data_IF_469589559835
#
_entry.id   IF_469589559835
#
_cell.length_a   1.000
_cell.length_b   1.000
_cell.length_c   1.000
_cell.angle_alpha   90.00
_cell.angle_beta   90.00
_cell.angle_gamma   90.00
#
_symmetry.space_group_name_H-M   'P 1'
#
loop_
_entity.id
_entity.type
_entity.pdbx_description
1 polymer ?
#
# COMPACT_ATOMS: atom_id res chain seq x y z
N UNK A 1 25.09 4.20 -21.06
CA UNK A 1 24.70 3.99 -21.56
C UNK A 1 23.05 3.37 -21.59
N UNK A 2 22.10 4.09 -22.13
CA UNK A 2 20.90 3.78 -21.64
C UNK A 2 20.04 3.91 -20.44
N UNK A 3 19.49 5.23 -20.76
CA UNK A 3 18.14 5.71 -20.43
C UNK A 3 17.28 4.51 -19.75
N UNK A 4 16.29 4.30 -18.88
CA UNK A 4 14.53 3.95 -18.86
C UNK A 4 14.33 3.77 -17.56
N UNK A 5 13.74 4.32 -16.44
CA UNK A 5 13.17 4.04 -15.70
C UNK A 5 11.91 4.69 -15.95
N UNK A 6 10.69 4.19 -17.06
CA UNK A 6 9.52 4.27 -17.32
C UNK A 6 8.43 3.16 -16.83
N UNK A 7 7.76 3.59 -16.14
CA UNK A 7 6.67 2.22 -15.97
C UNK A 7 6.62 1.87 -17.77
N UNK A 8 6.57 0.54 -18.26
CA UNK A 8 6.83 -0.32 -19.44
C UNK A 8 5.83 0.07 -20.06
N UNK A 9 6.33 1.00 -21.00
CA UNK A 9 5.12 1.17 -22.51
C UNK A 9 4.82 -0.65 -23.30
N UNK A 10 3.43 -0.56 -22.93
CA UNK A 10 2.54 -1.29 -23.87
C UNK A 10 2.42 -1.31 -25.11
N UNK A 11 3.86 -1.55 -25.80
CA UNK A 11 3.76 -1.35 -27.30
C UNK A 11 3.02 -2.32 -27.81
N UNK A 12 2.45 -2.18 -28.35
CA UNK A 12 1.06 -2.61 -29.68
C UNK A 12 1.72 -3.05 -31.01
N UNK A 13 2.25 -4.07 -31.21
CA UNK A 13 2.09 -3.89 -32.52
C UNK A 13 1.09 -4.71 -32.90
N UNK A 14 0.01 -4.17 -34.21
CA UNK A 14 -1.06 -4.54 -35.05
C UNK A 14 -0.02 -5.80 -35.77
N UNK A 15 -0.56 -7.06 -35.21
CA UNK A 15 -0.54 -7.96 -36.55
C UNK A 15 -1.21 -9.29 -35.54
N UNK A 16 -2.14 -9.73 -36.05
CA UNK A 16 -3.43 -10.56 -36.25
C UNK A 16 -2.68 -11.73 -34.99
N UNK A 17 -3.20 -11.80 -33.49
CA UNK A 17 -3.48 -13.18 -33.08
C UNK A 17 -4.29 -12.80 -32.09
N UNK A 18 -5.49 -13.14 -31.78
CA UNK A 18 -6.62 -12.94 -31.26
C UNK A 18 -6.27 -14.68 -29.91
N UNK A 19 -6.10 -14.07 -29.08
CA UNK A 19 -6.24 -14.81 -27.94
C UNK A 19 -6.16 -15.92 -27.39
N UNK A 20 -5.14 -16.00 -26.92
CA UNK A 20 -4.41 -17.24 -26.05
C UNK A 20 -4.84 -16.99 -24.76
N UNK A 21 -5.29 -16.48 -23.84
CA UNK A 21 -5.97 -16.56 -22.69
C UNK A 21 -7.19 -16.98 -22.96
N UNK A 22 -7.95 -17.30 -23.96
CA UNK A 22 -9.50 -17.78 -23.96
C UNK A 22 -9.23 -19.54 -24.28
N UNK A 23 -8.48 -19.82 -24.82
CA UNK A 23 -7.76 -21.35 -25.39
C UNK A 23 -7.97 -22.00 -24.01
N UNK A 24 -6.66 -21.67 -23.04
CA UNK A 24 -7.06 -22.44 -21.73
C UNK A 24 -8.12 -22.37 -20.82
N UNK A 25 -8.94 -21.77 -21.23
CA UNK A 25 -10.52 -21.58 -20.26
C UNK A 25 -11.14 -22.73 -21.47
N UNK A 26 -11.20 -23.09 -22.34
CA UNK A 26 -11.96 -24.19 -22.74
C UNK A 26 -11.55 -25.56 -22.91
N UNK A 27 -10.16 -25.49 -22.62
CA UNK A 27 -9.89 -27.02 -22.79
C UNK A 27 -9.96 -27.34 -21.51
N UNK A 28 -10.18 -26.78 -20.54
CA UNK A 28 -10.49 -27.60 -18.99
C UNK A 28 -12.16 -27.86 -18.56
N UNK A 29 -12.72 -27.42 -19.59
CA UNK A 29 -14.15 -27.89 -19.76
C UNK A 29 -14.93 -29.06 -20.45
N UNK A 30 -13.81 -29.90 -21.08
CA UNK A 30 -14.17 -30.89 -22.19
C UNK A 30 -13.76 -32.39 -21.60
N UNK A 31 -13.59 -32.24 -19.98
CA UNK A 31 -13.14 -33.99 -19.63
C UNK A 31 -13.88 -34.05 -17.95
N UNK A 32 -15.25 -34.08 -18.31
CA UNK A 32 -15.78 -35.54 -17.58
C UNK A 32 -17.06 -35.99 -17.71
N UNK A 33 -17.02 -37.17 -17.40
CA UNK A 33 -18.54 -37.86 -18.22
C UNK A 33 -19.57 -38.12 -17.03
N UNK A 34 -20.59 -38.38 -18.33
CA UNK A 34 -22.29 -37.93 -17.40
C UNK A 34 -22.43 -39.18 -16.39
N UNK A 35 -23.01 -38.79 -15.39
CA UNK A 35 -23.83 -39.65 -14.96
C UNK A 35 -25.20 -38.69 -15.13
N UNK A 36 -26.17 -39.73 -15.32
CA UNK A 36 -27.74 -39.35 -15.34
C UNK A 36 -28.63 -39.51 -13.87
N UNK A 37 -29.35 -38.66 -13.66
CA UNK A 37 -30.54 -39.10 -13.59
C UNK A 37 -31.41 -38.22 -12.58
N UNK A 38 -32.15 -37.22 -13.09
CA UNK A 38 -33.28 -36.19 -12.17
C UNK A 38 -34.01 -36.74 -11.38
N UNK A 39 -33.80 -36.14 -9.99
CA UNK A 39 -35.43 -35.94 -10.23
C UNK A 39 -36.11 -34.64 -8.94
N UNK A 40 -36.95 -34.19 -9.14
CA UNK A 40 -37.10 -32.90 -8.46
C UNK A 40 -37.89 -32.57 -7.19
N UNK A 41 -37.69 -32.15 -6.36
CA UNK A 41 -38.42 -32.43 -4.99
C UNK A 41 -38.80 -30.81 -4.91
N UNK A 42 -40.28 -30.57 -5.12
CA UNK A 42 -40.89 -28.66 -4.51
C UNK A 42 -41.68 -29.58 -3.23
N UNK A 43 -41.72 -28.32 -2.32
CA UNK A 43 -42.25 -28.39 -1.37
C UNK A 43 -43.67 -28.44 -1.26
N UNK A 44 -44.66 -29.20 -0.32
CA UNK A 44 -46.14 -29.16 -0.19
C UNK A 44 -46.37 -29.83 1.36
N UNK A 45 -46.43 -28.73 2.28
CA UNK A 45 -47.61 -29.52 3.32
C UNK A 45 -48.95 -29.79 2.82
N UNK A 46 -49.83 -30.71 3.33
CA UNK A 46 -50.30 -30.45 4.68
C UNK A 46 -51.33 -32.14 5.62
N UNK A 47 -51.22 -31.71 6.54
CA UNK A 47 -52.43 -32.42 7.52
C UNK A 47 -51.70 -32.91 8.84
N UNK A 48 -52.65 -32.99 9.95
CA UNK A 48 -52.36 -33.26 11.20
C UNK A 48 -53.65 -34.02 11.35
N UNK A 49 -53.19 -35.26 12.04
CA UNK A 49 -54.11 -35.99 12.70
C UNK A 49 -54.09 -36.08 14.06
N UNK A 50 -54.98 -35.43 14.69
CA UNK A 50 -55.85 -35.42 16.52
C UNK A 50 -54.84 -36.88 16.54
N UNK A 51 -54.76 -37.25 17.94
CA UNK A 51 -54.70 -37.70 18.92
C UNK A 51 -54.66 -37.82 20.23
N UNK A 52 -55.48 -38.05 20.86
CA UNK A 52 -56.40 -38.37 22.31
C UNK A 52 -54.88 -38.21 23.33
N UNK A 53 -55.26 -36.97 24.28
CA UNK A 53 -54.68 -36.78 25.46
C UNK A 53 -54.62 -38.20 26.22
N UNK A 54 -53.21 -38.39 27.11
CA UNK A 54 -53.38 -39.11 28.32
C UNK A 54 -53.08 -38.40 29.59
N UNK A 55 -53.81 -38.04 30.41
CA UNK A 55 -53.28 -37.68 32.01
C UNK A 55 -52.20 -37.27 32.29
N UNK A 56 -52.49 -35.82 32.79
CA UNK A 56 -52.04 -35.37 34.19
C UNK A 56 -50.53 -35.62 34.47
N UNK A 57 -49.29 -35.17 34.05
CA UNK A 57 -48.16 -35.13 34.54
C UNK A 57 -48.28 -33.77 35.10
N UNK A 58 -48.03 -34.37 36.50
CA UNK A 58 -47.53 -33.54 37.79
C UNK A 58 -47.08 -31.76 37.11
N UNK A 59 -47.76 -31.39 37.39
CA UNK A 59 -47.24 -29.53 37.86
C UNK A 59 -46.20 -29.67 38.78
N UNK A 60 -45.12 -29.21 38.21
CA UNK A 60 -43.75 -29.37 38.65
C UNK A 60 -43.95 -27.28 39.07
N UNK A 61 -44.38 -27.00 40.19
CA UNK A 61 -44.46 -25.96 40.92
C UNK A 61 -42.79 -25.75 41.11
N UNK A 62 -42.39 -24.46 41.12
CA UNK A 62 -40.97 -23.85 40.92
C UNK A 62 -40.83 -24.02 42.24
N UNK A 63 -40.42 -24.90 42.88
CA UNK A 63 -40.01 -25.20 44.60
C UNK A 63 -38.75 -24.86 44.93
N UNK A 64 -39.02 -22.62 44.85
CA UNK A 64 -37.63 -22.10 44.75
C UNK A 64 -38.10 -20.65 44.27
N UNK A 65 -38.67 -19.95 44.88
CA UNK A 65 -38.39 -18.44 44.85
C UNK A 65 -37.10 -18.07 45.35
N UNK A 66 -36.49 -17.37 43.73
CA UNK A 66 -34.94 -16.96 43.94
C UNK A 66 -35.38 -15.64 44.47
N UNK A 67 -35.22 -15.79 46.09
CA UNK A 67 -35.23 -14.19 46.27
C UNK A 67 -33.79 -14.00 46.27
N UNK A 68 -33.92 -13.30 45.66
CA UNK A 68 -32.97 -11.78 45.06
C UNK A 68 -32.35 -11.14 46.49
N UNK A 69 -30.81 -11.24 47.30
CA UNK A 69 -30.82 -10.52 48.21
C UNK A 69 -31.09 -9.17 48.31
N UNK A 70 -31.55 -9.38 49.42
CA UNK A 70 -32.06 -8.03 49.92
C UNK A 70 -30.39 -6.89 49.84
N UNK A 71 -30.08 -6.07 48.75
CA UNK A 71 -29.05 -5.46 48.46
C UNK A 71 -29.32 -3.93 49.48
N UNK A 72 -29.12 -4.08 50.84
CA UNK A 72 -29.70 -3.04 51.73
C UNK A 72 -28.51 -2.09 51.04
N UNK A 73 -28.82 -1.01 50.61
CA UNK A 73 -28.09 -0.11 49.91
C UNK A 73 -28.47 0.86 51.27
N UNK A 74 -26.75 1.42 52.05
CA UNK A 74 -27.61 2.18 53.31
C UNK A 74 -27.75 4.01 52.25
N UNK A 75 -29.30 4.34 52.77
CA UNK A 75 -29.76 5.13 51.79
C UNK A 75 -28.56 6.87 51.73
N UNK A 76 -27.55 6.91 52.81
CA UNK A 76 -26.53 8.12 52.38
C UNK A 76 -25.77 7.87 51.36
N UNK A 77 -25.94 6.67 50.41
CA UNK A 77 -24.95 6.18 49.33
C UNK A 77 -25.51 6.07 48.07
N UNK A 78 -26.83 6.09 48.30
CA UNK A 78 -27.63 5.94 47.20
C UNK A 78 -27.64 6.71 46.24
N UNK A 79 -27.46 8.46 46.32
CA UNK A 79 -26.88 9.59 45.51
C UNK A 79 -25.51 9.19 44.55
N UNK A 80 -24.41 9.05 45.65
CA UNK A 80 -23.36 8.28 45.58
C UNK A 80 -22.99 7.12 44.35
N UNK A 81 -23.94 6.49 44.25
CA UNK A 81 -24.17 5.34 43.44
C UNK A 81 -25.31 6.03 42.08
N UNK A 82 -26.17 6.36 42.02
CA UNK A 82 -26.39 7.47 41.24
C UNK A 82 -25.26 8.57 40.08
N UNK A 83 -24.76 9.07 40.81
CA UNK A 83 -23.41 10.11 40.60
C UNK A 83 -22.68 8.65 39.52
N UNK A 84 -22.12 7.64 40.29
CA UNK A 84 -21.04 7.08 39.40
C UNK A 84 -22.20 6.10 38.12
N UNK A 85 -23.19 5.78 38.66
CA UNK A 85 -23.79 5.48 37.56
C UNK A 85 -24.23 6.33 35.93
N UNK A 86 -24.55 7.45 36.65
CA UNK A 86 -24.55 8.53 35.28
C UNK A 86 -22.54 8.75 34.94
N UNK A 87 -21.85 9.03 35.42
CA UNK A 87 -20.51 8.94 35.16
C UNK A 87 -20.14 7.74 34.41
N UNK A 88 -20.27 6.30 34.63
CA UNK A 88 -20.22 5.52 33.74
C UNK A 88 -20.95 5.78 32.68
N UNK A 89 -22.37 5.73 32.32
CA UNK A 89 -23.13 6.64 31.26
C UNK A 89 -22.16 7.28 30.40
N UNK A 90 -22.08 8.43 30.86
CA UNK A 90 -21.27 9.49 30.08
C UNK A 90 -19.68 8.87 29.63
N UNK A 91 -19.42 8.85 30.49
CA UNK A 91 -17.96 7.86 29.93
C UNK A 91 -18.13 7.02 28.93
N UNK A 92 -19.09 5.63 29.09
CA UNK A 92 -19.73 4.98 28.03
C UNK A 92 -19.79 5.39 26.75
N UNK A 93 -20.55 6.65 26.67
CA UNK A 93 -21.25 7.38 25.81
C UNK A 93 -20.23 7.87 25.24
N UNK A 94 -19.44 8.86 25.85
CA UNK A 94 -18.16 9.28 25.38
C UNK A 94 -16.86 8.42 24.49
N UNK A 95 -16.85 7.31 25.44
CA UNK A 95 -16.10 6.18 24.75
C UNK A 95 -16.67 5.36 23.03
N UNK A 96 -17.66 5.03 23.88
CA UNK A 96 -18.74 4.52 22.24
C UNK A 96 -18.77 5.76 21.14
N UNK A 97 -18.92 6.87 22.16
CA UNK A 97 -18.82 7.85 20.61
C UNK A 97 -18.02 8.27 20.18
N UNK A 98 -16.22 7.86 20.67
CA UNK A 98 -14.76 8.39 20.69
C UNK A 98 -14.57 7.04 19.29
N UNK A 99 -15.10 5.65 19.98
CA UNK A 99 -14.88 4.76 18.73
C UNK A 99 -15.80 5.11 17.92
N UNK A 100 -17.10 5.41 17.70
CA UNK A 100 -17.76 5.51 16.49
C UNK A 100 -17.46 6.76 15.27
N UNK A 101 -17.06 7.00 16.06
CA UNK A 101 -16.75 8.67 15.52
C UNK A 101 -15.10 8.85 14.91
N UNK A 102 -14.30 7.96 15.14
CA UNK A 102 -12.94 7.74 14.66
C UNK A 102 -13.34 7.54 13.28
N UNK A 103 -13.17 8.52 12.17
CA UNK A 103 -12.84 8.14 10.52
C UNK A 103 -12.48 7.05 10.65
N UNK A 104 -12.58 6.19 9.98
CA UNK A 104 -11.87 4.70 9.77
C UNK A 104 -10.45 5.23 8.99
N UNK A 105 -9.29 4.05 9.49
CA UNK A 105 -7.70 4.80 9.19
C UNK A 105 -8.03 4.22 8.12
N UNK A 106 -7.39 4.38 7.14
CA UNK A 106 -6.82 3.88 5.86
C UNK A 106 -5.67 3.35 6.18
N UNK A 107 -6.17 1.78 5.20
CA UNK A 107 -5.00 0.55 5.61
C UNK A 107 -3.67 0.72 5.62
N UNK A 108 -2.88 -0.01 6.38
CA UNK A 108 -1.27 0.34 6.48
C UNK A 108 -0.55 -0.06 5.02
N UNK A 109 -0.68 -0.55 4.15
CA UNK A 109 -0.56 -0.40 2.97
C UNK A 109 -0.83 0.33 1.53
N UNK A 110 0.45 0.35 0.81
CA UNK A 110 0.35 1.12 -0.12
C UNK A 110 0.26 0.31 -1.91
N UNK A 111 0.12 1.01 -2.83
CA UNK A 111 0.21 0.85 -4.04
C UNK A 111 0.32 1.61 -4.99
N UNK A 112 1.30 1.27 -6.08
CA UNK A 112 2.10 2.42 -7.11
C UNK A 112 1.12 2.21 -8.48
N UNK A 113 0.28 3.17 -8.90
CA UNK A 113 -0.87 3.68 -10.07
C UNK A 113 -0.01 3.87 -11.02
N UNK A 114 -0.20 3.58 -12.58
CA UNK A 114 -0.01 4.12 -13.37
C UNK A 114 -0.45 5.46 -14.55
N UNK A 115 0.61 5.92 -15.16
CA UNK A 115 -0.87 6.35 -16.20
C UNK A 115 -2.06 5.98 -16.83
N UNK A 116 -2.13 4.78 -16.62
CA UNK A 116 -3.37 4.03 -17.34
C UNK A 116 -4.33 4.56 -16.24
N UNK A 117 -4.20 4.72 -15.24
CA UNK A 117 -5.26 5.12 -14.02
C UNK A 117 -5.22 7.04 -14.50
N UNK A 118 -4.13 7.77 -13.99
CA UNK A 118 -4.42 9.13 -13.99
C UNK A 118 -4.42 9.89 -15.30
N UNK A 119 -3.70 9.08 -16.88
CA UNK A 119 -4.08 9.91 -18.13
C UNK A 119 -5.37 9.62 -18.24
N UNK A 120 -5.90 8.67 -17.79
CA UNK A 120 -7.22 7.96 -18.56
C UNK A 120 -8.46 8.44 -18.06
N UNK A 121 -9.58 8.80 -18.58
CA UNK A 121 -11.05 9.27 -18.19
C UNK A 121 -11.90 7.39 -17.75
N UNK A 122 -11.99 7.42 -16.54
CA UNK A 122 -12.62 6.00 -16.09
C UNK A 122 -13.62 6.42 -15.78
N UNK A 123 -14.76 5.35 -15.46
CA UNK A 123 -16.49 5.84 -15.27
C UNK A 123 -16.23 5.50 -14.02
N UNK A 124 -17.35 6.13 -13.48
CA UNK A 124 -17.71 6.14 -11.63
C UNK A 124 -18.00 4.61 -11.37
N UNK A 125 -17.74 4.27 -12.25
CA UNK A 125 -18.02 2.21 -11.72
C UNK A 125 -16.94 1.64 -11.61
N UNK A 126 -16.08 2.49 -12.24
CA UNK A 126 -14.15 1.45 -12.38
C UNK A 126 -13.90 1.96 -11.52
N UNK A 127 -14.37 3.47 -11.20
CA UNK A 127 -13.32 4.47 -10.08
C UNK A 127 -13.37 3.04 -8.61
N UNK A 128 -14.89 3.31 -8.72
CA UNK A 128 -15.72 2.61 -6.96
C UNK A 128 -15.36 1.36 -7.28
N UNK A 129 -15.02 0.55 -8.10
CA UNK A 129 -15.03 -1.22 -7.81
C UNK A 129 -13.03 -1.12 -7.55
N UNK A 130 -12.49 -0.14 -8.01
CA UNK A 130 -10.97 0.31 -8.02
C UNK A 130 -11.26 0.62 -6.31
N UNK A 131 -11.59 1.22 -6.06
CA UNK A 131 -11.55 1.87 -4.70
C UNK A 131 -12.02 0.70 -3.55
N UNK A 132 -12.75 0.03 -3.88
CA UNK A 132 -13.57 -1.03 -3.17
C UNK A 132 -12.14 -2.51 -2.99
N UNK A 133 -11.31 -2.42 -4.39
CA UNK A 133 -10.68 -3.64 -4.52
C UNK A 133 -9.52 -3.05 -3.26
N UNK A 134 -9.02 -1.54 -3.56
CA UNK A 134 -8.19 -1.47 -2.89
C UNK A 134 -8.71 -1.79 -0.73
N UNK A 135 -9.88 -1.06 -0.93
CA UNK A 135 -10.29 -1.30 0.84
C UNK A 135 -10.03 -2.89 1.33
N UNK A 136 -10.44 -3.96 0.39
CA UNK A 136 -10.74 -5.21 0.83
C UNK A 136 -9.16 -5.51 0.21
N UNK A 137 -8.43 -4.83 0.63
CA UNK A 137 -6.66 -5.61 0.27
C UNK A 137 -5.76 -4.57 1.07
N UNK A 138 -6.83 -3.40 2.34
CA UNK A 138 -6.13 -2.60 3.35
C UNK A 138 -4.95 -2.19 2.38
N UNK A 139 -5.43 -1.61 1.17
CA UNK A 139 -4.23 -0.46 0.78
C UNK A 139 -4.59 0.95 0.79
N UNK A 140 -4.58 1.73 1.95
CA UNK A 140 -4.57 3.08 2.34
C UNK A 140 -3.91 4.53 1.94
N UNK A 141 -2.48 3.79 1.36
CA UNK A 141 -1.88 4.94 0.53
C UNK A 141 -2.00 4.49 -1.01
N UNK A 142 -2.02 5.37 -1.84
CA UNK A 142 -1.99 5.53 -3.67
C UNK A 142 -0.79 6.69 -3.91
N UNK A 143 0.15 5.63 -4.64
CA UNK A 143 1.10 6.16 -5.12
C UNK A 143 0.94 6.74 -6.89
N UNK A 144 0.07 8.06 -7.34
CA UNK A 144 -0.38 7.95 -8.37
C UNK A 144 0.21 8.66 -9.33
N UNK A 145 0.44 8.05 -10.25
CA UNK A 145 1.68 8.84 -11.24
C UNK A 145 1.09 9.83 -11.90
N UNK A 146 2.38 11.46 -11.78
CA UNK A 146 1.32 12.64 -12.22
C UNK A 146 2.90 13.19 -13.50
N UNK A 147 3.56 13.04 -13.01
CA UNK A 147 4.69 13.17 -14.32
C UNK A 147 6.41 12.89 -13.87
N UNK A 148 7.39 12.80 -14.74
CA UNK A 148 8.51 13.26 -14.90
C UNK A 148 9.62 13.89 -15.52
N UNK A 149 10.46 14.15 -14.61
CA UNK A 149 11.09 15.60 -15.68
C UNK A 149 11.93 15.21 -16.73
N UNK A 150 11.60 15.86 -17.92
CA UNK A 150 13.00 15.54 -18.69
C UNK A 150 13.80 16.10 -18.35
N UNK A 151 15.17 15.75 -18.90
CA UNK A 151 16.66 16.19 -19.34
C UNK A 151 16.49 17.64 -19.89
N UNK A 152 15.37 18.09 -20.89
CA UNK A 152 15.07 19.46 -20.99
C UNK A 152 14.50 20.39 -20.00
N UNK A 153 14.48 20.00 -18.94
CA UNK A 153 13.74 20.72 -17.80
C UNK A 153 12.25 20.89 -17.89
N UNK A 154 11.55 19.56 -18.70
CA UNK A 154 10.08 19.95 -19.07
C UNK A 154 8.99 18.55 -17.85
N UNK A 155 7.98 18.83 -17.67
CA UNK A 155 7.36 18.04 -17.11
C UNK A 155 7.06 17.00 -18.12
N UNK A 156 6.58 15.57 -18.27
CA UNK A 156 6.48 15.39 -19.84
C UNK A 156 4.84 14.73 -18.97
N UNK A 157 4.30 14.26 -20.52
CA UNK A 157 3.52 12.98 -20.67
C UNK A 157 4.17 11.38 -20.60
N UNK A 158 3.88 10.81 -20.95
CA UNK A 158 4.05 9.67 -21.66
C UNK A 158 4.17 8.97 -22.99
N UNK A 159 4.09 10.20 -24.11
CA UNK A 159 4.31 10.36 -25.27
C UNK A 159 5.02 11.29 -25.68
N UNK A 160 6.54 12.10 -25.37
CA UNK A 160 7.16 12.86 -25.65
C UNK A 160 6.49 13.76 -25.63
N UNK A 161 5.15 14.18 -24.88
CA UNK A 161 4.69 15.68 -25.05
C UNK A 161 4.72 16.14 -23.30
N UNK A 162 3.89 17.46 -23.06
CA UNK A 162 4.02 17.80 -22.06
C UNK A 162 3.00 17.37 -20.88
N UNK A 163 3.39 17.63 -19.60
CA UNK A 163 1.85 17.45 -18.60
C UNK A 163 1.09 18.18 -18.69
N UNK A 164 1.22 19.39 -19.30
CA UNK A 164 -0.07 20.34 -19.82
C UNK A 164 -1.24 19.60 -20.48
N UNK A 165 -1.22 18.52 -21.30
CA UNK A 165 -2.09 17.66 -22.24
C UNK A 165 -2.60 17.12 -21.40
N UNK A 166 -2.17 16.61 -19.93
CA UNK A 166 -3.01 15.13 -19.55
C UNK A 166 -3.28 15.66 -18.27
N UNK A 167 -3.09 17.16 -17.63
CA UNK A 167 -3.53 17.70 -16.30
C UNK A 167 -4.83 17.53 -16.03
N UNK A 168 -5.83 17.92 -16.92
CA UNK A 168 -7.02 17.77 -16.68
C UNK A 168 -7.63 16.14 -16.51
N UNK A 169 -6.93 15.35 -16.98
CA UNK A 169 -7.64 14.20 -16.64
C UNK A 169 -6.55 13.60 -15.54
N UNK A 170 -5.21 14.08 -14.51
CA UNK A 170 -5.06 13.82 -13.64
C UNK A 170 -5.67 14.47 -12.60
N UNK A 171 -6.25 15.51 -12.88
CA UNK A 171 -7.25 16.46 -11.82
C UNK A 171 -8.57 15.82 -11.72
N UNK A 172 -9.00 15.12 -12.96
CA UNK A 172 -9.95 14.66 -12.89
C UNK A 172 -10.23 13.52 -11.81
N UNK A 173 -9.14 12.84 -12.30
CA UNK A 173 -8.54 10.91 -11.67
C UNK A 173 -8.93 11.47 -9.89
N UNK A 174 -7.68 12.76 -9.54
CA UNK A 174 -7.58 12.76 -8.04
C UNK A 174 -9.50 13.20 -7.58
N UNK A 175 -10.19 13.71 -8.18
CA UNK A 175 -11.31 14.37 -7.60
C UNK A 175 -12.41 13.28 -7.56
N UNK A 176 -12.21 12.21 -8.26
CA UNK A 176 -12.98 11.32 -8.21
C UNK A 176 -13.23 10.09 -7.50
N UNK A 177 -11.72 9.74 -7.30
CA UNK A 177 -11.05 8.69 -6.66
C UNK A 177 -11.32 9.21 -5.24
N UNK A 178 -10.75 10.41 -4.84
CA UNK A 178 -11.19 10.73 -3.48
C UNK A 178 -12.37 11.22 -2.80
N UNK A 179 -13.57 10.98 -4.07
CA UNK A 179 -14.56 10.97 -3.54
C UNK A 179 -15.65 9.47 -3.39
N UNK A 180 -14.76 8.42 -3.95
CA UNK A 180 -15.11 7.35 -4.11
C UNK A 180 -14.44 6.65 -2.58
N UNK A 181 -12.90 6.93 -2.44
CA UNK A 181 -12.28 6.83 -1.26
C UNK A 181 -11.91 7.90 -0.51
N UNK A 182 -12.52 8.26 0.33
CA UNK A 182 -12.23 9.54 0.94
C UNK A 182 -11.00 9.19 2.04
N UNK A 183 -11.05 8.13 2.69
CA UNK A 183 -10.23 7.75 3.77
C UNK A 183 -8.73 7.93 3.17
N UNK A 184 -8.30 7.13 1.97
CA UNK A 184 -7.32 7.06 1.47
C UNK A 184 -6.37 8.15 1.38
N UNK A 185 -5.28 8.01 1.09
CA UNK A 185 -3.92 8.81 1.12
C UNK A 185 -3.63 8.91 -0.68
N UNK A 186 -3.99 10.42 -1.41
CA UNK A 186 -3.34 9.95 -2.83
C UNK A 186 -2.50 10.92 -3.33
N UNK A 187 -1.15 10.54 -3.03
CA UNK A 187 0.14 10.82 -3.31
C UNK A 187 0.60 11.16 -4.94
N UNK A 188 0.99 12.32 -4.89
CA UNK A 188 1.30 12.76 -6.47
C UNK A 188 2.63 12.00 -6.64
N UNK A 189 3.04 10.66 -7.81
CA UNK A 189 4.41 10.01 -7.66
C UNK A 189 4.84 11.53 -8.58
N UNK A 190 5.88 11.59 -8.58
CA UNK A 190 6.78 12.49 -9.42
C UNK A 190 8.26 11.95 -9.52
N UNK A 191 8.17 11.95 -10.72
CA UNK A 191 9.68 10.94 -11.27
C UNK A 191 10.83 12.07 -11.76
N UNK A 192 12.00 12.28 -10.63
CA UNK A 192 13.20 12.78 -11.33
C UNK A 192 14.00 12.54 -11.86
N UNK A 193 15.01 12.52 -13.04
CA UNK A 193 16.14 12.24 -13.21
C UNK A 193 17.08 11.92 -12.30
N UNK A 194 18.39 11.06 -12.22
CA UNK A 194 19.15 11.32 -11.25
C UNK A 194 20.79 11.13 -12.25
N UNK A 195 22.08 12.07 -12.62
CA UNK A 195 22.60 11.96 -13.04
C UNK A 195 22.97 12.38 -14.96
N UNK A 196 21.60 12.48 -14.91
CA UNK A 196 21.32 13.19 -16.52
C UNK A 196 22.49 13.82 -16.67
N UNK A 197 23.31 13.89 -17.97
CA UNK A 197 24.16 14.41 -18.76
C UNK A 197 24.26 15.87 -17.93
N UNK A 198 25.79 16.48 -17.34
CA UNK A 198 25.27 17.57 -16.51
C UNK A 198 25.42 18.93 -17.21
N UNK A 199 25.59 18.99 -18.74
CA UNK A 199 26.22 19.58 -19.47
C UNK A 199 24.36 19.89 -20.18
N UNK A 200 23.75 19.10 -19.69
CA UNK A 200 22.18 19.20 -20.12
C UNK A 200 21.45 19.75 -19.07
N UNK A 201 21.37 18.96 -17.83
CA UNK A 201 20.98 19.12 -16.35
C UNK A 201 21.61 19.27 -15.25
N UNK A 202 21.35 20.38 -15.01
CA UNK A 202 22.00 20.75 -13.45
C UNK A 202 20.87 20.60 -12.01
N UNK A 203 21.12 19.93 -11.49
CA UNK A 203 19.94 19.20 -10.43
C UNK A 203 20.50 20.43 -9.30
N UNK A 204 21.66 20.95 -8.80
CA UNK A 204 22.24 21.73 -8.35
C UNK A 204 22.39 23.01 -8.60
N UNK A 205 21.32 23.30 -9.35
CA UNK A 205 20.72 24.86 -9.85
C UNK A 205 19.44 25.17 -9.16
N UNK A 206 19.63 26.72 -8.74
CA UNK A 206 18.54 27.52 -8.42
C UNK A 206 17.26 27.20 -9.38
N UNK A 207 17.41 27.22 -10.38
CA UNK A 207 16.24 26.83 -11.55
C UNK A 207 15.52 25.46 -11.48
N UNK A 208 16.00 24.30 -11.79
CA UNK A 208 15.88 22.89 -10.79
C UNK A 208 15.27 22.85 -9.81
N UNK A 209 15.41 23.25 -9.13
CA UNK A 209 14.42 23.38 -7.50
C UNK A 209 13.96 24.03 -7.71
N UNK A 210 13.11 25.38 -8.26
CA UNK A 210 12.44 26.34 -8.10
C UNK A 210 11.37 25.01 -9.01
N UNK A 211 12.01 24.86 -10.39
CA UNK A 211 10.89 24.09 -11.05
C UNK A 211 10.48 22.81 -10.22
N UNK A 212 10.75 21.91 -9.80
CA UNK A 212 10.40 20.83 -9.14
C UNK A 212 9.68 21.59 -7.37
N UNK A 213 9.82 22.51 -7.11
CA UNK A 213 9.11 23.19 -5.69
C UNK A 213 7.89 23.71 -6.32
N UNK A 214 7.71 23.98 -7.77
CA UNK A 214 6.10 25.46 -8.12
C UNK A 214 5.69 23.60 -9.00
N UNK A 215 6.25 22.69 -9.09
CA UNK A 215 5.24 21.37 -9.54
C UNK A 215 4.51 20.70 -8.69
N UNK A 216 5.44 20.66 -7.41
CA UNK A 216 4.98 19.77 -6.30
C UNK A 216 3.74 20.82 -5.41
N UNK A 217 3.67 22.22 -5.35
CA UNK A 217 3.25 23.21 -4.84
C UNK A 217 1.42 22.81 -5.89
N UNK A 218 1.86 22.47 -7.39
CA UNK A 218 0.55 22.67 -8.18
C UNK A 218 0.07 21.47 -7.80
N UNK A 219 0.73 20.30 -7.70
CA UNK A 219 -0.01 18.92 -7.74
C UNK A 219 -0.78 18.97 -6.34
N UNK A 220 -0.31 19.52 -5.15
CA UNK A 220 -1.25 19.49 -3.68
C UNK A 220 -2.39 20.53 -3.93
N UNK A 221 -2.08 21.69 -4.57
CA UNK A 221 -3.06 22.92 -4.10
C UNK A 221 -4.07 22.93 -5.12
N UNK A 222 -3.53 22.65 -6.63
CA UNK A 222 -4.55 22.69 -7.93
C UNK A 222 -5.48 21.07 -8.31
N UNK A 223 -4.34 20.55 -8.35
CA UNK A 223 -4.39 18.58 -8.49
C UNK A 223 -5.14 18.11 -7.75
N UNK A 224 -5.60 18.62 -6.26
CA UNK A 224 -5.86 17.82 -5.43
C UNK A 224 -5.30 16.54 -4.60
N UNK A 225 -4.41 16.65 -4.68
CA UNK A 225 -2.93 15.57 -4.04
C UNK A 225 -3.16 15.45 -2.50
N UNK A 226 -2.91 14.77 -1.88
CA UNK A 226 -2.94 14.66 -0.19
C UNK A 226 -1.01 14.78 0.26
N UNK A 227 -0.60 14.83 -0.80
CA UNK A 227 0.99 14.49 -0.60
C UNK A 227 2.07 14.54 -1.97
N UNK A 228 3.27 14.68 -1.74
CA UNK A 228 3.87 14.01 -2.86
C UNK A 228 4.63 12.62 -2.43
N UNK A 229 4.71 12.17 -3.79
CA UNK A 229 5.94 10.58 -3.57
C UNK A 229 6.95 10.65 -4.45
N UNK A 230 7.77 11.31 -3.77
CA UNK A 230 9.05 11.80 -4.84
C UNK A 230 9.68 10.40 -5.07
N UNK A 231 9.98 10.12 -6.08
CA UNK A 231 11.26 9.32 -6.98
C UNK A 231 12.24 10.03 -7.62
N UNK A 232 13.49 10.14 -7.39
CA UNK A 232 14.54 10.70 -7.75
C UNK A 232 15.55 9.07 -8.27
N UNK A 233 15.72 9.17 -9.37
CA UNK A 233 16.61 7.57 -9.73
C UNK A 233 17.96 7.80 -9.00
N UNK A 234 18.45 6.95 -8.91
CA UNK A 234 20.17 6.48 -8.33
C UNK A 234 20.47 7.45 -7.57
N UNK A 235 19.88 7.75 -6.30
CA UNK A 235 20.56 8.71 -4.99
C UNK A 235 21.54 7.98 -4.51
N UNK A 236 22.43 8.61 -4.12
CA UNK A 236 24.00 7.58 -3.72
C UNK A 236 24.01 8.58 -2.34
N UNK A 237 24.88 7.74 -1.30
CA UNK A 237 24.66 8.06 -0.28
C UNK A 237 25.53 9.34 0.43
N UNK A 238 24.97 9.88 1.10
CA UNK A 238 25.37 11.25 1.52
C UNK A 238 25.71 12.70 0.33
N UNK A 239 24.49 12.34 -0.33
CA UNK A 239 23.68 13.12 -1.56
C UNK A 239 23.10 14.53 -1.14
N UNK A 240 24.14 15.87 -0.84
CA UNK A 240 23.37 17.37 0.07
C UNK A 240 22.45 17.94 -0.97
N UNK A 241 22.61 17.29 -2.63
CA UNK A 241 21.52 17.94 -2.84
C UNK A 241 20.10 17.32 -2.96
N UNK A 242 19.77 16.24 -2.68
CA UNK A 242 18.93 15.44 -1.51
C UNK A 242 18.36 15.75 -0.66
N UNK A 243 19.60 16.10 -0.19
CA UNK A 243 19.01 16.63 1.35
C UNK A 243 18.37 17.91 1.02
N UNK A 244 18.86 18.97 0.30
CA UNK A 244 18.33 20.36 0.15
C UNK A 244 16.43 20.00 -0.55
N UNK A 245 16.82 19.34 -1.50
CA UNK A 245 15.46 19.29 -2.05
C UNK A 245 14.03 18.50 -1.21
N UNK A 246 14.61 17.78 -0.15
CA UNK A 246 13.86 17.67 0.45
C UNK A 246 13.24 18.46 1.35
N UNK A 247 14.18 18.68 1.95
CA UNK A 247 13.94 20.61 3.17
C UNK A 247 13.14 21.73 2.73
N UNK A 248 13.67 21.56 1.36
CA UNK A 248 12.89 22.57 0.22
C UNK A 248 11.78 22.30 0.23
N UNK A 249 11.54 21.28 -0.19
CA UNK A 249 9.75 20.64 -0.64
C UNK A 249 8.99 20.79 0.97
N UNK A 250 9.50 20.20 1.73
CA UNK A 250 8.82 19.64 3.10
C UNK A 250 8.54 21.06 3.70
N UNK A 251 9.48 22.40 3.54
CA UNK A 251 9.06 23.61 3.60
C UNK A 251 8.16 24.32 3.36
N UNK A 252 7.55 23.63 2.20
CA UNK A 252 6.30 24.69 0.90
C UNK A 252 5.11 24.37 1.79
N UNK A 253 5.04 23.12 2.54
CA UNK A 253 3.42 22.65 3.03
C UNK A 253 3.16 22.37 4.32
N UNK A 254 2.27 23.08 5.16
CA UNK A 254 1.97 22.30 6.28
C UNK A 254 2.12 20.97 6.78
N UNK A 255 1.60 20.30 7.81
CA UNK A 255 2.04 19.32 8.80
C UNK A 255 1.07 18.50 7.89
N UNK A 256 0.00 18.85 7.53
CA UNK A 256 -0.81 17.90 6.91
C UNK A 256 -0.78 17.48 5.42
N UNK A 257 0.29 17.79 5.05
CA UNK A 257 0.87 17.39 3.72
C UNK A 257 2.15 16.41 3.67
N UNK A 258 1.96 15.06 3.19
CA UNK A 258 3.24 14.07 3.04
C UNK A 258 3.90 14.34 1.92
N UNK A 259 4.96 14.14 2.90
CA UNK A 259 6.44 14.25 1.82
C UNK A 259 6.66 12.03 2.14
N UNK A 260 6.24 11.75 0.88
CA UNK A 260 7.15 10.10 0.67
C UNK A 260 7.88 10.28 -0.20
N UNK A 261 9.22 9.67 0.14
CA UNK A 261 10.21 9.26 -1.16
C UNK A 261 10.58 8.07 -1.43
N UNK A 262 10.91 7.44 -2.22
CA UNK A 262 11.59 6.06 -2.97
C UNK A 262 12.67 6.12 -2.70
N UNK A 263 12.94 5.28 -1.72
CA UNK A 263 14.97 5.00 -1.16
C UNK A 263 15.63 3.56 -1.65
N UNK A 264 16.32 3.88 -2.81
CA UNK A 264 17.29 2.59 -3.08
C UNK A 264 17.33 1.91 -2.21
N UNK A 265 17.41 -0.18 -2.43
CA UNK A 265 17.43 -0.60 -1.18
C UNK A 265 19.35 -0.42 -0.89
N UNK A 266 19.85 -1.39 0.32
CA UNK A 266 21.19 -1.19 0.12
C UNK A 266 21.17 -2.48 -0.90
N UNK A 267 21.91 -1.86 -1.75
CA UNK A 267 22.59 -3.18 -2.96
C UNK A 267 22.83 -4.24 -2.73
N UNK A 268 24.02 -3.69 -2.02
CA UNK A 268 25.28 -4.26 -1.70
C UNK A 268 25.90 -4.43 -0.38
N UNK A 269 25.10 -4.87 0.84
CA UNK A 269 25.45 -5.17 2.04
C UNK A 269 26.97 -6.04 2.10
N UNK A 270 27.54 -5.68 1.54
CA UNK A 270 28.78 -6.90 2.06
C UNK A 270 29.11 -7.51 3.25
N UNK A 271 28.43 -6.94 4.58
CA UNK A 271 28.53 -7.18 5.90
C UNK A 271 27.30 -8.03 6.39
N UNK A 272 26.81 -8.74 5.31
CA UNK A 272 25.47 -9.36 5.81
C UNK A 272 25.18 -10.75 5.62
N UNK A 273 26.56 -10.74 5.12
CA UNK A 273 26.73 -12.62 4.49
C UNK A 273 25.47 -12.90 3.88
N UNK A 274 24.77 -11.87 2.67
CA UNK A 274 24.19 -12.82 2.13
C UNK A 274 24.92 -12.73 0.57
N UNK A 275 24.90 -14.07 -0.27
CA UNK A 275 25.37 -14.18 -1.78
C UNK A 275 25.04 -13.20 -2.34
N UNK A 276 25.40 -11.96 -3.21
CA UNK A 276 24.77 -10.69 -3.76
C UNK A 276 25.32 -11.21 -5.24
N UNK A 277 24.09 -10.93 -6.32
CA UNK A 277 24.41 -10.79 -7.50
C UNK A 277 25.93 -9.82 -8.05
N UNK A 278 26.09 -9.99 -9.02
CA UNK A 278 27.19 -9.13 -9.22
C UNK A 278 26.62 -8.04 -10.32
N UNK A 279 25.80 -7.39 -10.05
CA UNK A 279 24.52 -6.66 -11.28
C UNK A 279 25.09 -5.35 -10.54
N UNK A 280 25.15 -4.94 -9.53
CA UNK A 280 25.37 -3.65 -8.93
C UNK A 280 26.78 -3.22 -8.48
N UNK A 281 27.41 -2.01 -8.43
CA UNK A 281 28.59 -1.38 -7.75
C UNK A 281 28.80 -2.01 -6.64
N UNK A 282 30.04 -2.38 -5.80
CA UNK A 282 30.20 -2.35 -4.67
C UNK A 282 30.08 -1.07 -3.86
N UNK A 283 29.49 -0.96 -2.25
CA UNK A 283 29.38 0.02 -1.65
C UNK A 283 27.73 0.97 -2.18
N UNK A 284 27.00 0.23 -2.82
CA UNK A 284 25.74 0.74 -3.12
C UNK A 284 24.64 0.81 -1.71
N UNK A 285 25.00 1.28 -0.62
CA UNK A 285 24.66 1.19 0.46
C UNK A 285 24.21 2.44 0.96
N UNK A 286 23.20 3.03 1.56
CA UNK A 286 23.74 4.09 2.53
C UNK A 286 23.89 3.31 3.69
N UNK A 287 24.86 4.77 4.41
CA UNK A 287 25.01 5.06 5.63
C UNK A 287 24.20 5.29 6.11
N UNK A 288 23.99 4.74 7.73
CA UNK A 288 22.97 4.85 8.86
C UNK A 288 22.60 6.36 9.16
N UNK A 289 23.65 7.21 9.24
CA UNK A 289 23.30 8.42 8.58
C UNK A 289 23.17 9.50 8.12
N UNK A 290 22.93 8.84 6.75
CA UNK A 290 22.09 8.98 6.15
C UNK A 290 20.85 8.88 5.73
N UNK A 291 20.42 7.97 5.82
CA UNK A 291 18.96 7.34 6.28
C UNK A 291 18.18 8.03 7.67
N UNK A 292 18.90 8.24 8.27
CA UNK A 292 18.01 8.94 9.75
C UNK A 292 17.84 10.47 9.16
N UNK A 293 19.01 11.00 8.65
CA UNK A 293 18.59 12.31 7.95
C UNK A 293 17.76 12.15 6.86
N UNK A 294 17.23 11.38 6.20
CA UNK A 294 16.14 11.56 5.05
C UNK A 294 15.15 10.83 5.89
N UNK A 295 15.05 9.49 6.35
CA UNK A 295 14.06 9.63 7.84
C UNK A 295 13.44 10.86 8.31
N UNK A 296 14.19 12.20 8.99
CA UNK A 296 13.84 13.24 9.60
C UNK A 296 13.17 14.35 8.46
N UNK A 297 13.27 14.03 7.70
CA UNK A 297 12.91 15.20 6.36
C UNK A 297 11.66 14.40 5.58
N UNK A 298 11.26 13.72 5.86
CA UNK A 298 10.10 12.78 5.14
C UNK A 298 9.46 12.01 6.14
N UNK A 299 8.28 12.34 5.68
CA UNK A 299 6.79 11.41 6.44
C UNK A 299 6.68 9.79 6.27
N UNK A 300 7.53 9.63 4.92
CA UNK A 300 7.26 8.33 4.63
C UNK A 300 8.60 7.99 3.77
N UNK A 301 9.36 6.83 3.81
CA UNK A 301 10.25 5.98 2.99
C UNK A 301 10.15 4.86 2.91
N UNK A 302 10.40 4.84 1.41
CA UNK A 302 9.06 3.86 0.67
C UNK A 302 10.83 2.75 -0.30
N UNK A 303 10.67 1.72 0.48
CA UNK A 303 12.38 0.96 0.18
C UNK A 303 11.81 0.11 -0.87
N UNK A 304 12.54 0.56 -1.94
CA UNK A 304 12.14 -0.12 -3.20
C UNK A 304 13.52 -1.41 -3.48
N UNK A 305 12.24 -2.64 -2.86
CA UNK A 305 13.10 -3.78 -2.67
C UNK A 305 13.17 -4.39 -3.55
N UNK A 306 13.36 -4.36 -4.85
CA UNK A 306 13.46 -5.01 -6.24
C UNK A 306 14.08 -4.77 -7.15
N UNK A 307 14.11 -5.48 -8.66
CA UNK A 307 14.91 -5.01 -9.22
C UNK A 307 16.14 -5.50 -8.85
N UNK A 308 16.54 -7.16 -7.93
CA UNK A 308 17.71 -6.73 -7.16
C UNK A 308 18.77 -8.36 -8.12
N UNK A 309 18.39 -8.97 -8.96
CA UNK A 309 19.20 -9.49 -9.45
C UNK A 309 19.98 -10.92 -9.13
N UNK A 310 18.79 -11.50 -7.91
CA UNK A 310 18.83 -12.48 -7.44
C UNK A 310 18.61 -13.88 -8.59
N UNK A 311 19.37 -14.65 -8.64
CA UNK A 311 18.52 -16.07 -9.37
C UNK A 311 17.89 -17.04 -8.27
N UNK A 312 17.77 -16.48 -6.49
CA UNK A 312 17.34 -17.69 -5.67
C UNK A 312 16.57 -16.73 -4.86
N UNK A 313 15.27 -17.55 -4.50
CA UNK A 313 14.05 -16.78 -4.09
C UNK A 313 14.68 -17.01 -2.27
N UNK A 314 15.51 -17.30 -1.74
CA UNK A 314 15.72 -17.78 -0.81
C UNK A 314 17.44 -16.42 0.09
N UNK A 315 17.86 -16.33 -1.13
CA UNK A 315 19.22 -15.30 -1.14
C UNK A 315 18.09 -14.03 -1.21
N UNK A 316 16.81 -13.87 -2.25
CA UNK A 316 16.04 -12.40 -2.19
C UNK A 316 15.83 -12.39 -0.85
N UNK A 317 14.75 -12.93 -0.38
CA UNK A 317 14.39 -13.25 0.95
C UNK A 317 15.16 -13.02 2.12
N UNK A 318 16.13 -12.99 2.28
CA UNK A 318 17.46 -12.65 2.92
C UNK A 318 17.75 -11.09 2.50
N UNK A 319 17.87 -11.18 1.75
CA UNK A 319 18.01 -9.74 1.61
C UNK A 319 16.87 -8.65 1.61
N UNK A 320 15.52 -8.97 1.36
CA UNK A 320 14.29 -8.51 1.68
C UNK A 320 14.74 -8.30 3.59
N UNK A 321 14.99 -9.47 4.03
CA UNK A 321 14.80 -9.06 5.96
C UNK A 321 15.82 -8.13 6.19
N UNK A 322 17.06 -8.13 5.67
CA UNK A 322 17.91 -7.24 5.62
C UNK A 322 17.18 -5.69 5.55
N UNK A 323 17.04 -5.39 4.25
CA UNK A 323 16.44 -4.19 4.15
C UNK A 323 15.37 -4.17 5.10
N UNK A 324 14.32 -4.53 5.35
CA UNK A 324 13.80 -4.53 6.41
C UNK A 324 13.66 -3.99 7.92
N UNK A 325 14.63 -4.90 8.51
CA UNK A 325 15.80 -4.75 9.64
C UNK A 325 16.42 -3.37 9.88
N UNK A 326 17.47 -3.39 8.80
CA UNK A 326 18.18 -2.50 9.14
C UNK A 326 17.87 -0.92 8.90
N UNK A 327 16.32 -1.02 7.97
CA UNK A 327 15.87 0.55 7.77
C UNK A 327 15.03 0.74 8.82
N UNK A 328 14.06 -0.07 9.43
CA UNK A 328 13.44 -0.29 10.56
C UNK A 328 14.42 0.01 12.28
N UNK A 329 15.37 -0.87 12.14
CA UNK A 329 16.07 -0.12 13.47
C UNK A 329 16.64 1.29 13.39
N UNK A 330 17.33 1.90 12.31
CA UNK A 330 17.82 2.90 11.75
C UNK A 330 16.63 3.97 12.82
N UNK A 331 15.42 3.95 11.73
CA UNK A 331 14.71 4.99 11.83
C UNK A 331 14.06 4.96 13.64
N UNK A 332 13.88 3.79 14.18
CA UNK A 332 13.52 3.32 15.66
C UNK A 332 14.47 4.23 16.60
N UNK A 333 16.14 4.25 16.06
CA UNK A 333 17.11 4.96 16.47
C UNK A 333 16.59 6.88 17.27
N UNK A 334 15.54 6.75 15.86
CA UNK A 334 15.08 8.49 15.97
C UNK A 334 13.92 8.70 17.29
N UNK A 335 13.94 9.91 17.54
CA UNK A 335 12.72 10.43 18.24
C UNK A 335 11.92 11.05 17.56
N UNK A 336 11.00 10.39 16.50
CA UNK A 336 10.45 11.05 15.62
C UNK A 336 11.24 10.61 14.77
N UNK A 337 10.43 9.92 13.53
CA UNK A 337 10.77 9.75 11.98
C UNK A 337 10.15 9.21 10.75
N UNK A 338 10.43 8.74 9.76
CA UNK A 338 9.50 8.74 8.68
C UNK A 338 9.08 7.39 8.86
N UNK A 339 7.72 6.60 8.98
CA UNK A 339 7.17 5.09 8.59
C UNK A 339 7.96 5.10 7.66
N UNK A 340 8.03 3.36 7.62
CA UNK A 340 8.71 2.39 6.60
C UNK A 340 7.93 1.77 5.97
N UNK A 341 8.09 2.20 4.64
CA UNK A 341 7.09 1.01 4.18
C UNK A 341 8.19 0.00 3.01
N UNK A 342 8.09 -1.11 2.89
CA UNK A 342 8.48 -1.93 1.85
C UNK A 342 7.95 -2.05 1.02
N UNK A 343 8.59 -2.01 -0.77
CA UNK A 343 8.26 -2.23 -1.93
C UNK A 343 8.02 -3.48 -2.27
N UNK A 344 7.78 -3.99 -2.93
CA UNK A 344 7.34 -5.39 -3.69
C UNK A 344 7.10 -5.42 -5.06
N UNK A 345 7.99 -5.99 -5.35
CA UNK A 345 7.74 -6.40 -7.10
C UNK A 345 6.02 -6.98 -7.36
N UNK A 346 5.07 -6.47 -8.51
CA UNK A 346 4.43 -7.65 -9.11
C UNK A 346 4.51 -7.13 -10.86
N UNK A 347 6.10 -6.99 -11.07
CA UNK A 347 6.44 -6.98 -12.21
C UNK A 347 6.72 -8.12 -13.38
N UNK A 348 6.78 -8.04 -14.61
CA UNK A 348 6.81 -9.07 -15.18
C UNK A 348 8.41 -9.29 -15.69
N UNK A 349 8.69 -10.35 -16.09
CA UNK A 349 10.39 -11.03 -16.19
C UNK A 349 11.00 -9.70 -16.72
N UNK A 350 12.02 -9.38 -16.32
CA UNK A 350 13.05 -8.17 -16.69
C UNK A 350 14.87 -8.36 -16.34
N UNK A 351 14.97 -9.81 -17.06
CA UNK A 351 16.39 -10.09 -17.04
C UNK A 351 17.40 -9.42 -17.72
N UNK A 352 18.71 -9.15 -16.89
CA UNK A 352 18.88 -9.68 -15.43
C UNK A 352 18.64 -9.21 -14.41
N UNK A 353 17.69 -8.43 -14.26
CA UNK A 353 17.86 -7.40 -13.09
C UNK A 353 16.69 -7.85 -12.21
N UNK A 354 14.95 -8.46 -13.06
CA UNK A 354 14.08 -9.40 -12.53
C UNK A 354 13.69 -10.89 -13.13
N UNK A 355 13.10 -11.59 -12.08
CA UNK A 355 13.09 -12.93 -12.03
C UNK A 355 11.49 -12.76 -11.20
N UNK A 356 10.34 -13.09 -11.84
CA UNK A 356 9.06 -13.17 -10.94
C UNK A 356 8.53 -14.56 -10.57
N UNK A 357 9.99 -15.40 -10.79
CA UNK A 357 10.00 -16.64 -10.05
C UNK A 357 10.52 -16.59 -8.21
N UNK A 358 11.62 -15.50 -8.28
CA UNK A 358 12.35 -14.90 -7.53
C UNK A 358 12.42 -13.90 -6.60
N UNK A 359 11.80 -12.70 -7.06
CA UNK A 359 11.35 -11.92 -6.63
C UNK A 359 9.71 -11.38 -6.93
N UNK A 360 8.72 -12.29 -6.28
CA UNK A 360 7.56 -12.15 -5.89
C UNK A 360 7.11 -12.02 -4.58
N UNK A 361 5.74 -11.59 -4.42
CA UNK A 361 4.70 -11.73 -3.29
C UNK A 361 5.41 -12.47 -2.38
N UNK A 362 5.32 -14.33 -2.31
CA UNK A 362 5.67 -14.83 -1.37
C UNK A 362 6.96 -14.43 -0.61
N UNK A 363 8.02 -14.64 -1.93
CA UNK A 363 9.45 -14.47 -1.20
C UNK A 363 9.79 -13.08 -0.84
N UNK A 364 9.65 -11.93 -0.97
CA UNK A 364 9.42 -10.68 -0.17
C UNK A 364 8.51 -10.87 0.42
N UNK A 365 7.35 -11.15 1.32
CA UNK A 365 6.59 -11.46 2.06
C UNK A 365 7.30 -12.23 3.52
N UNK A 366 8.19 -13.39 3.19
CA UNK A 366 9.06 -13.98 3.63
C UNK A 366 10.05 -13.21 4.12
N UNK A 367 10.49 -12.50 3.24
CA UNK A 367 11.95 -12.10 3.61
C UNK A 367 11.34 -10.60 4.97
N UNK A 368 10.30 -9.70 4.31
CA UNK A 368 10.02 -8.73 5.42
C UNK A 368 9.42 -9.41 6.68
N UNK A 369 8.32 -10.37 6.49
CA UNK A 369 8.47 -11.09 8.16
C UNK A 369 9.75 -11.30 9.19
N UNK A 370 10.77 -12.04 8.28
CA UNK A 370 11.48 -12.60 8.91
C UNK A 370 12.50 -10.92 9.43
N UNK A 371 12.68 -10.10 8.79
CA UNK A 371 13.14 -9.10 9.09
C UNK A 371 12.41 -7.84 10.61
N UNK A 372 11.46 -8.12 10.76
CA UNK A 372 10.31 -7.34 10.91
C UNK A 372 10.53 -8.34 12.70
N UNK A 373 10.58 -9.65 12.58
CA UNK A 373 11.15 -10.44 13.79
C UNK A 373 12.25 -10.12 14.57
N UNK A 374 13.38 -10.15 13.18
CA UNK A 374 14.43 -8.80 13.83
C UNK A 374 14.57 -8.57 14.39
N UNK A 375 13.72 -7.09 14.02
CA UNK A 375 13.82 -5.73 14.43
C UNK A 375 13.31 -5.42 15.74
N UNK A 376 11.97 -6.28 16.38
CA UNK A 376 11.90 -6.39 17.91
C UNK A 376 10.90 -4.98 17.88
N UNK A 377 10.99 -4.45 19.01
CA UNK A 377 10.41 -2.46 18.86
C UNK A 377 10.80 -1.89 17.85
N UNK A 378 11.41 -2.47 17.08
CA UNK A 378 11.82 -1.42 15.92
C UNK A 378 10.49 -1.72 14.73
N UNK A 379 10.49 -3.04 14.74
CA UNK A 379 9.09 -3.12 13.82
C UNK A 379 7.93 -1.98 13.58
N UNK A 380 7.77 -1.69 14.40
CA UNK A 380 6.94 -0.58 14.96
C UNK A 380 6.40 0.53 13.84
N UNK A 381 7.99 0.84 13.18
CA UNK A 381 8.41 1.65 12.61
C UNK A 381 8.36 1.16 10.76
N UNK A 382 7.58 0.12 10.61
CA UNK A 382 7.22 -0.56 9.26
C UNK A 382 6.19 -0.31 9.41
N UNK A 383 4.87 0.38 8.70
CA UNK A 383 3.71 0.58 8.52
C UNK A 383 3.07 -0.53 8.01
N UNK A 384 3.95 -0.82 6.51
CA UNK A 384 3.46 -2.18 5.74
C UNK A 384 4.14 -1.93 4.60
N UNK A 385 3.35 -2.87 3.19
CA UNK A 385 3.99 -2.75 2.17
C UNK A 385 3.22 -2.16 0.84
N UNK A 386 3.98 -1.96 0.14
CA UNK A 386 3.97 -1.38 -1.25
C UNK A 386 3.52 -2.08 -2.17
N UNK A 387 2.44 -2.43 -3.05
CA UNK A 387 2.42 -3.63 -4.55
C UNK A 387 3.23 -2.08 -5.47
N UNK A 388 3.91 -3.06 -5.87
CA UNK A 388 4.62 -1.84 -7.18
C UNK A 388 4.21 -2.49 -8.57
N UNK A 389 3.30 -1.64 -9.02
CA UNK A 389 2.90 -2.16 -10.20
C UNK A 389 1.40 -2.58 -10.25
N UNK A 390 0.28 -2.06 -9.89
CA UNK A 390 -0.99 -1.68 -10.37
C UNK A 390 -1.36 -2.52 -12.10
N UNK A 391 -0.74 -2.07 -12.83
CA UNK A 391 -0.76 -2.34 -14.30
C UNK A 391 -0.49 -3.55 -14.39
N UNK A 392 0.66 -4.44 -13.82
CA UNK A 392 0.80 -6.02 -13.37
C UNK A 392 0.46 -7.08 -12.76
N UNK A 393 -0.04 -6.41 -11.73
CA UNK A 393 -0.56 -7.03 -10.31
C UNK A 393 -1.73 -7.43 -10.91
N UNK A 394 -2.01 -8.78 -11.31
CA UNK A 394 -3.13 -9.80 -11.73
C UNK A 394 -3.80 -10.46 -10.57
N UNK A 395 -4.75 -11.10 -10.49
CA UNK A 395 -6.11 -11.35 -9.87
C UNK A 395 -5.64 -12.57 -8.91
N UNK A 396 -4.66 -13.13 -9.49
CA UNK A 396 -3.69 -14.39 -8.80
C UNK A 396 -2.79 -13.60 -7.24
N UNK A 397 -1.84 -12.63 -7.86
CA UNK A 397 -0.88 -12.00 -7.24
C UNK A 397 -1.43 -11.34 -5.94
N UNK A 398 -3.14 -10.96 -6.06
CA UNK A 398 -3.63 -9.90 -5.17
C UNK A 398 -4.16 -11.42 -4.36
N UNK A 399 -4.99 -12.68 -5.04
CA UNK A 399 -4.86 -13.26 -3.76
C UNK A 399 -3.91 -13.98 -3.21
N UNK A 400 -2.42 -14.11 -3.86
CA UNK A 400 -1.03 -14.66 -3.15
C UNK A 400 -0.96 -13.41 -1.98
N UNK A 401 -1.51 -11.81 -2.03
CA UNK A 401 -1.10 -10.98 -1.23
C UNK A 401 -2.10 -11.03 0.13
N UNK A 402 -3.77 -11.08 0.12
CA UNK A 402 -4.07 -11.71 0.61
C UNK A 402 -3.79 -12.97 1.64
N UNK A 403 -3.54 -13.98 1.00
CA UNK A 403 -3.02 -15.01 1.82
C UNK A 403 -1.91 -15.26 2.92
N UNK A 404 -0.74 -14.61 2.00
CA UNK A 404 0.75 -14.73 2.57
C UNK A 404 0.74 -13.02 3.80
N UNK A 405 0.36 -12.00 3.44
CA UNK A 405 0.50 -10.91 4.37
C UNK A 405 -0.77 -10.49 5.17
N UNK A 406 -2.26 -10.16 4.53
CA UNK A 406 -3.37 -9.64 5.16
C UNK A 406 -3.92 -10.90 6.20
N UNK A 407 -3.82 -12.67 5.83
CA UNK A 407 -4.80 -13.27 6.17
C UNK A 407 -4.02 -13.38 7.68
N UNK A 408 -3.47 -12.89 8.40
CA UNK A 408 -2.23 -13.00 9.58
C UNK A 408 -3.23 -13.23 10.68
#
# INVERSE_FOLDING_TARGET
MNNESLPPEAQTPRSERRGRARERHLKRKGGRPQSESAQAFTPRAPTTPRSSLPRAARQLSPSGRFKLPEIKLPQSRVPLLIVAGLIFVIVGVFVLGEIRNRAPEAGPNALWVSSDWTYTRHEDGEIAAFAQRLRDNQIGTVYAWVSYLTPEARWADNQNGRFDNVRDDVQAFTVQFKRAYPEVRLLAWIGLPFGADPDTYNQDSEAFLRLVLNFSQQAVTQLGFDGIFLQVEQVGNGDENFMTLLRQIGAQFDEEVVLAVAVPPDWTPTNAGITLPPLYAPGTVWERSYKQRVALLADQMVVMAYNSGFENAEDYSQWVAYQTSTFAETVAELEGGAQIVVGVSTAEAEAPRHDPAVENIASAVAGIEAGLAESAEAAATVRGIALYGSWTTSDDEWAQFRDTWLNR
#
